data_IF_771409172322
#
_entry.id   IF_771409172322
#
_cell.length_a   1.000
_cell.length_b   1.000
_cell.length_c   1.000
_cell.angle_alpha   90.00
_cell.angle_beta   90.00
_cell.angle_gamma   90.00
#
_symmetry.space_group_name_H-M   'P 1'
#
loop_
_entity.id
_entity.type
_entity.pdbx_description
1 polymer ?
#
# COMPACT_ATOMS: atom_id res chain seq x y z
N UNK A 1 -5.31 -1.40 21.14
CA UNK A 1 -5.01 -0.29 20.35
C UNK A 1 -6.12 -0.52 19.36
N UNK A 2 -7.09 0.81 18.90
CA UNK A 2 -8.78 0.34 18.43
C UNK A 2 -7.69 -0.17 16.79
N UNK A 3 -8.26 -0.77 15.83
CA UNK A 3 -8.14 -1.06 14.52
C UNK A 3 -8.00 -0.34 13.39
N UNK A 4 -8.87 0.69 13.90
CA UNK A 4 -9.21 2.38 12.79
C UNK A 4 -7.80 2.70 12.89
N UNK A 5 -7.51 3.27 14.49
CA UNK A 5 -6.40 3.63 14.94
C UNK A 5 -5.70 3.59 14.47
N UNK A 6 -4.93 1.68 14.48
CA UNK A 6 -3.97 1.65 13.68
C UNK A 6 -3.89 1.95 12.26
N UNK A 7 -5.14 1.45 11.46
CA UNK A 7 -5.09 1.82 9.80
C UNK A 7 -4.87 3.34 9.78
N UNK A 8 -5.25 4.44 10.88
CA UNK A 8 -5.13 6.07 10.71
C UNK A 8 -3.41 6.25 10.91
N UNK A 9 -2.89 5.86 12.01
CA UNK A 9 -1.02 5.97 12.47
C UNK A 9 -0.37 5.69 10.85
N UNK A 10 -1.04 4.25 10.88
CA UNK A 10 -0.50 3.50 9.37
C UNK A 10 -0.20 4.39 8.68
N UNK A 11 -1.05 5.06 7.44
CA UNK A 11 -1.30 5.87 6.63
C UNK A 11 -0.24 7.41 7.54
N UNK A 12 -0.25 8.15 8.25
CA UNK A 12 0.29 9.21 8.68
C UNK A 12 1.95 8.72 8.57
N UNK A 13 2.46 7.52 9.18
CA UNK A 13 3.70 6.94 9.10
C UNK A 13 4.55 7.38 7.26
N UNK A 14 3.66 7.18 6.33
CA UNK A 14 3.70 6.64 5.01
C UNK A 14 4.11 8.39 5.07
N UNK A 15 3.36 9.19 5.21
CA UNK A 15 3.12 10.81 5.24
C UNK A 15 4.20 11.61 5.69
N UNK A 16 4.80 11.19 7.09
CA UNK A 16 6.03 11.47 7.52
C UNK A 16 7.26 11.03 6.83
N UNK A 17 7.33 9.73 6.40
CA UNK A 17 8.31 9.57 5.73
C UNK A 17 8.78 10.12 4.56
N UNK A 18 7.23 10.05 3.83
CA UNK A 18 7.23 11.45 2.87
C UNK A 18 8.13 13.08 2.80
N UNK A 19 8.13 13.26 3.95
CA UNK A 19 8.06 14.59 4.59
C UNK A 19 9.74 14.34 4.68
N UNK A 20 9.94 13.17 5.52
CA UNK A 20 11.44 13.18 6.16
C UNK A 20 12.68 13.27 4.72
N UNK A 21 12.34 12.32 4.02
CA UNK A 21 12.45 12.10 2.59
C UNK A 21 12.58 13.43 2.00
N UNK A 22 11.59 14.25 2.25
CA UNK A 22 11.41 15.81 1.22
C UNK A 22 12.73 16.43 2.14
N UNK A 23 12.52 16.59 3.10
CA UNK A 23 13.44 17.58 3.84
C UNK A 23 14.71 17.08 3.90
N UNK A 24 15.45 15.45 4.06
CA UNK A 24 16.98 15.39 4.27
C UNK A 24 16.98 15.23 2.70
N UNK A 25 16.60 15.02 1.37
CA UNK A 25 17.34 14.94 0.34
C UNK A 25 16.85 15.56 -0.55
N UNK A 26 15.11 15.76 -1.35
CA UNK A 26 14.58 16.94 -1.90
C UNK A 26 13.39 15.93 -2.11
N UNK A 27 12.83 17.10 -2.26
CA UNK A 27 11.00 17.14 -2.91
C UNK A 27 11.06 15.96 -3.81
N UNK A 28 11.87 15.80 -4.87
CA UNK A 28 12.08 14.79 -5.99
C UNK A 28 11.92 13.28 -5.37
N UNK A 29 12.71 13.84 -4.16
CA UNK A 29 13.30 11.81 -3.51
C UNK A 29 11.71 11.66 -2.74
N UNK A 30 11.46 12.79 -1.96
CA UNK A 30 10.04 12.36 -1.16
C UNK A 30 8.83 12.07 -1.61
N UNK A 31 8.30 12.71 -3.41
CA UNK A 31 7.67 12.35 -3.75
C UNK A 31 7.81 10.47 -4.42
N UNK A 32 8.75 10.22 -4.85
CA UNK A 32 9.40 9.06 -5.17
C UNK A 32 8.89 7.97 -4.31
N UNK A 33 9.73 8.14 -3.08
CA UNK A 33 9.15 7.16 -1.50
C UNK A 33 7.62 7.43 -1.81
N UNK A 34 6.83 8.36 -1.80
CA UNK A 34 5.40 8.32 -1.52
C UNK A 34 4.81 7.30 -2.64
N UNK A 35 5.09 7.63 -3.88
CA UNK A 35 4.73 7.23 -4.68
C UNK A 35 4.84 5.81 -5.01
N UNK A 36 5.92 5.23 -4.88
CA UNK A 36 6.39 4.05 -4.87
C UNK A 36 5.90 2.82 -3.33
N UNK A 37 5.46 3.67 -2.77
CA UNK A 37 5.06 3.25 -1.64
C UNK A 37 3.10 3.21 -1.35
N UNK A 38 2.63 3.86 -1.99
CA UNK A 38 1.18 4.19 -2.43
C UNK A 38 1.23 2.95 -3.61
N UNK A 39 1.40 2.61 -4.51
CA UNK A 39 1.62 1.51 -5.19
C UNK A 39 1.75 0.26 -4.70
N UNK A 40 2.06 0.01 -3.67
CA UNK A 40 2.13 -1.17 -2.88
C UNK A 40 0.71 -1.30 -2.41
N UNK A 41 0.74 -0.33 -1.51
CA UNK A 41 -0.42 -0.40 -0.30
C UNK A 41 -1.90 -0.37 -1.09
N UNK A 42 -1.95 -0.05 -2.07
CA UNK A 42 -3.44 0.00 -2.50
C UNK A 42 -3.98 -1.03 -3.19
N UNK A 43 -2.69 -2.11 -4.24
CA UNK A 43 -2.96 -3.69 -4.39
C UNK A 43 -4.19 -4.03 -3.02
N UNK A 44 -2.69 -4.11 -1.96
CA UNK A 44 -3.30 -4.91 -0.90
C UNK A 44 -4.01 -4.82 0.15
N UNK A 45 -4.29 -3.36 0.48
CA UNK A 45 -5.69 -2.67 1.04
C UNK A 45 -6.95 -3.66 0.14
N UNK A 46 -6.76 -3.34 -0.86
CA UNK A 46 -8.29 -4.14 -1.88
C UNK A 46 -7.86 -5.88 -1.39
N UNK A 47 -6.85 -6.34 -1.71
CA UNK A 47 -6.42 -7.73 -1.25
C UNK A 47 -7.16 -7.88 0.41
N UNK A 48 -6.21 -7.66 1.38
CA UNK A 48 -6.80 -7.72 2.72
C UNK A 48 -8.54 -7.15 3.26
N UNK A 49 -8.75 -6.01 2.19
CA UNK A 49 -10.65 -5.77 2.23
C UNK A 49 -11.47 -7.35 1.83
N UNK A 50 -10.68 -7.67 0.43
CA UNK A 50 -11.33 -8.43 -0.05
C UNK A 50 -10.69 -10.15 0.50
N UNK A 51 -9.54 -10.52 0.87
CA UNK A 51 -10.20 -11.77 1.37
C UNK A 51 -10.07 -12.23 3.06
N UNK A 52 -10.02 -10.54 3.92
CA UNK A 52 -10.21 -10.46 5.58
C UNK A 52 -10.99 -9.57 5.98
N UNK A 53 -10.94 -8.50 5.43
CA UNK A 53 -12.24 -7.68 6.18
C UNK A 53 -13.54 -7.13 5.24
N UNK A 54 -14.79 -6.74 6.51
CA UNK A 54 -15.51 -6.05 5.79
C UNK A 54 -15.76 -4.75 6.76
N UNK A 55 -14.85 -3.69 5.95
CA UNK A 55 -14.92 -2.57 6.65
C UNK A 55 -16.51 -1.85 5.94
N UNK A 56 -16.66 -1.23 6.70
CA UNK A 56 -18.02 -0.14 6.26
C UNK A 56 -17.73 0.31 5.06
N UNK A 57 -18.93 0.17 3.78
CA UNK A 57 -19.23 0.58 2.65
C UNK A 57 -18.29 1.85 2.40
N UNK A 58 -18.30 3.31 3.24
CA UNK A 58 -18.29 4.18 3.03
C UNK A 58 -16.74 4.28 3.28
N UNK A 59 -16.27 3.28 4.39
CA UNK A 59 -14.98 4.08 4.64
C UNK A 59 -13.69 2.84 3.63
N UNK A 60 -14.33 2.07 3.49
CA UNK A 60 -13.70 1.13 1.94
C UNK A 60 -13.94 1.83 0.82
N UNK A 61 -14.91 2.55 0.52
CA UNK A 61 -14.94 3.54 -0.62
C UNK A 61 -13.68 4.37 -0.71
N UNK A 62 -13.33 4.95 0.61
CA UNK A 62 -12.76 6.20 1.07
C UNK A 62 -11.25 5.64 1.26
N UNK A 63 -10.71 4.55 1.66
CA UNK A 63 -9.59 3.92 1.81
C UNK A 63 -8.88 3.95 0.23
N UNK A 64 -9.70 2.95 -0.87
CA UNK A 64 -9.48 2.59 -1.82
C UNK A 64 -9.60 3.97 -2.90
N UNK A 65 -10.00 4.66 -2.48
CA UNK A 65 -10.23 5.81 -3.40
C UNK A 65 -9.00 6.83 -2.90
N UNK A 66 -8.49 6.86 -1.68
CA UNK A 66 -7.44 7.90 -1.29
C UNK A 66 -6.48 7.30 -1.83
N UNK A 67 -6.27 5.44 -1.62
CA UNK A 67 -4.87 4.66 -2.11
C UNK A 67 -4.58 4.77 -3.46
N UNK A 68 -5.68 4.82 -4.56
CA UNK A 68 -6.07 4.94 -5.96
C UNK A 68 -5.67 6.30 -6.58
N UNK A 69 -5.60 7.36 -5.94
CA UNK A 69 -5.49 8.56 -5.96
C UNK A 69 -4.04 8.79 -6.35
N UNK A 70 -3.36 8.24 -4.73
CA UNK A 70 -1.85 9.19 -3.84
C UNK A 70 -1.15 8.71 -5.35
N UNK A 71 -1.01 7.37 -5.77
CA UNK A 71 0.21 7.53 -6.45
C UNK A 71 -0.22 7.78 -8.06
N UNK A 72 -1.09 8.34 -8.39
CA UNK A 72 -1.45 9.31 -9.36
C UNK A 72 -1.19 10.55 -10.00
N UNK A 73 -1.57 11.29 -8.35
CA UNK A 73 -1.39 12.50 -8.15
C UNK A 73 -0.09 12.64 -8.16
N UNK A 74 0.95 11.34 -7.29
CA UNK A 74 2.32 11.73 -6.88
C UNK A 74 2.69 11.46 -8.14
N UNK A 75 2.85 10.62 -9.47
CA UNK A 75 3.17 10.66 -10.93
C UNK A 75 3.01 11.66 -11.42
N UNK A 76 2.09 12.17 -11.38
CA UNK A 76 1.51 13.81 -12.28
C UNK A 76 2.66 14.90 -11.88
N UNK A 77 2.57 14.80 -10.30
CA UNK A 77 3.47 15.99 -10.04
C UNK A 77 5.00 15.51 -10.49
N UNK A 78 5.22 14.75 -10.21
CA UNK A 78 6.92 14.58 -10.73
C UNK A 78 6.97 14.24 -12.66
N UNK A 79 5.65 14.43 -13.45
CA UNK A 79 5.90 14.92 -14.46
C UNK A 79 5.80 16.22 -14.84
N UNK A 80 4.73 16.77 -14.35
CA UNK A 80 4.36 17.93 -14.37
C UNK A 80 5.34 19.42 -14.04
N UNK A 81 5.63 19.00 -12.25
CA UNK A 81 6.36 19.99 -12.00
C UNK A 81 8.09 19.69 -11.98
N UNK A 82 8.06 18.77 -12.10
CA UNK A 82 9.64 18.21 -11.98
C UNK A 82 9.90 17.59 -13.80
N UNK A 83 8.87 17.81 -14.76
CA UNK A 83 9.66 17.12 -15.89
C UNK A 83 10.36 16.41 -16.09
N UNK A 84 9.97 14.96 -15.32
CA UNK A 84 10.78 13.59 -15.23
C UNK A 84 9.66 12.60 -15.41
N UNK A 85 8.95 12.94 -16.79
CA UNK A 85 7.88 12.20 -17.58
C UNK A 85 8.45 10.72 -17.77
N UNK A 86 9.53 10.17 -17.71
CA UNK A 86 10.17 8.53 -17.96
C UNK A 86 9.89 8.11 -16.44
N UNK A 87 10.08 8.87 -15.31
CA UNK A 87 9.73 8.45 -13.62
C UNK A 87 8.57 8.05 -13.83
N UNK A 88 7.23 9.49 -13.78
CA UNK A 88 6.23 8.99 -13.74
C UNK A 88 5.35 7.89 -14.29
N UNK A 89 5.96 7.87 -16.02
CA UNK A 89 5.68 6.50 -16.54
C UNK A 89 6.00 5.47 -15.77
N UNK A 90 6.85 4.80 -15.26
CA UNK A 90 7.73 3.76 -14.81
C UNK A 90 6.44 3.70 -13.65
N UNK A 91 6.29 4.75 -12.64
CA UNK A 91 5.54 4.34 -11.74
C UNK A 91 4.04 4.25 -12.02
N UNK A 92 3.04 4.95 -13.15
CA UNK A 92 1.96 4.58 -13.22
C UNK A 92 1.86 3.02 -13.99
N UNK A 93 2.93 2.28 -14.70
CA UNK A 93 3.21 1.00 -15.35
C UNK A 93 3.07 -0.07 -13.89
N UNK A 94 4.31 0.54 -13.43
CA UNK A 94 4.58 -0.12 -12.36
C UNK A 94 2.59 -0.40 -11.13
N UNK A 95 1.98 0.67 -11.38
CA UNK A 95 0.75 0.87 -10.52
C UNK A 95 -0.25 -0.34 -11.11
N UNK A 96 -0.35 0.12 -12.67
CA UNK A 96 -1.29 -0.57 -13.31
C UNK A 96 -0.81 -1.97 -13.33
N UNK A 97 0.47 -2.42 -13.26
CA UNK A 97 0.84 -4.29 -12.71
C UNK A 97 0.25 -4.58 -11.70
N UNK A 98 0.57 -3.68 -10.69
CA UNK A 98 -0.08 -4.35 -9.09
C UNK A 98 -1.28 -4.59 -8.73
N UNK A 99 -2.05 -3.44 -9.53
CA UNK A 99 -3.79 -3.40 -9.18
C UNK A 99 -4.11 -4.77 -10.56
N UNK A 100 -2.91 -4.78 -11.39
CA UNK A 100 -3.97 -5.97 -12.31
C UNK A 100 -3.52 -7.04 -11.93
N UNK A 101 -2.35 -7.26 -10.77
CA UNK A 101 -2.59 -8.84 -10.35
C UNK A 101 -2.74 -9.16 -8.87
N UNK A 102 -3.85 -7.92 -8.21
CA UNK A 102 -4.90 -7.99 -7.36
C UNK A 102 -6.13 -7.98 -7.76
N UNK A 103 -6.55 -7.99 -8.99
CA UNK A 103 -7.45 -8.11 -9.53
C UNK A 103 -7.64 -9.71 -10.15
N UNK A 104 -6.63 -10.06 -10.40
CA UNK A 104 -6.52 -11.27 -10.84
C UNK A 104 -6.51 -12.38 -9.86
N UNK A 105 -6.02 -12.00 -8.62
CA UNK A 105 -6.21 -12.96 -7.43
C UNK A 105 -7.31 -12.54 -6.97
N UNK A 106 -8.45 -11.62 -6.80
CA UNK A 106 -9.65 -11.57 -6.76
C UNK A 106 -10.69 -12.64 -7.38
N UNK A 107 -10.25 -12.44 -9.08
CA UNK A 107 -11.26 -13.19 -9.92
C UNK A 107 -10.94 -14.87 -9.57
N UNK A 108 -9.55 -14.99 -9.24
CA UNK A 108 -9.14 -16.45 -9.02
C UNK A 108 -9.91 -16.59 -7.91
N UNK A 109 -9.86 -16.40 -6.78
CA UNK A 109 -10.86 -16.83 -5.68
C UNK A 109 -12.38 -16.47 -6.01
N UNK A 110 -12.63 -15.51 -6.70
CA UNK A 110 -14.37 -16.06 -6.88
C UNK A 110 -14.77 -17.22 -7.83
N UNK A 111 -13.28 -17.63 -8.52
CA UNK A 111 -13.85 -18.49 -9.40
C UNK A 111 -13.87 -20.05 -8.36
N UNK A 112 -12.71 -20.13 -7.72
CA UNK A 112 -12.46 -21.11 -6.56
C UNK A 112 -13.96 -21.59 -5.72
N UNK A 113 -14.64 -20.23 -5.05
CA UNK A 113 -15.41 -20.26 -4.33
C UNK A 113 -16.87 -20.48 -4.64
N UNK A 114 -16.74 -20.33 -6.84
CA UNK A 114 -17.80 -20.91 -7.11
C UNK A 114 -17.62 -22.47 -6.88
N UNK A 115 -16.66 -23.24 -7.29
CA UNK A 115 -16.61 -24.54 -7.60
C UNK A 115 -16.91 -25.08 -5.60
N UNK A 116 -17.06 -24.33 -4.98
CA UNK A 116 -17.47 -24.70 -3.40
C UNK A 116 -16.80 -24.76 -2.74
N UNK A 117 -15.23 -24.51 -2.96
CA UNK A 117 -14.25 -24.35 -2.58
C UNK A 117 -13.96 -23.22 -1.38
N UNK A 118 -13.98 -22.73 -0.24
CA UNK A 118 -13.68 -22.10 0.41
C UNK A 118 -12.15 -21.39 0.25
N UNK A 119 -12.11 -19.79 0.02
CA UNK A 119 -10.33 -19.42 -0.01
C UNK A 119 -10.29 -18.60 0.89
N UNK A 120 -9.67 -19.13 1.98
CA UNK A 120 -9.12 -18.47 3.06
C UNK A 120 -7.72 -17.85 2.92
N UNK A 121 -7.61 -16.96 3.04
CA UNK A 121 -5.95 -16.50 2.68
C UNK A 121 -5.42 -16.67 4.44
N UNK A 122 -4.26 -17.39 4.77
CA UNK A 122 -3.69 -16.98 6.41
C UNK A 122 -2.80 -16.00 6.40
N UNK A 123 -2.97 -15.31 7.44
CA UNK A 123 -2.07 -14.21 7.62
C UNK A 123 -0.63 -14.63 7.42
N UNK A 124 -0.28 -16.09 7.54
CA UNK A 124 1.24 -16.19 6.96
C UNK A 124 1.27 -15.28 5.89
N UNK A 125 0.82 -15.51 4.32
CA UNK A 125 0.97 -15.30 3.16
C UNK A 125 1.15 -13.73 3.22
N UNK A 126 1.02 -12.87 4.68
CA UNK A 126 1.69 -11.38 4.44
C UNK A 126 3.38 -11.29 4.13
N UNK A 127 3.70 -12.34 4.12
CA UNK A 127 5.32 -12.70 3.67
C UNK A 127 5.53 -12.04 2.49
N UNK A 128 4.20 -12.43 1.41
CA UNK A 128 4.72 -12.16 0.19
C UNK A 128 4.89 -10.29 0.11
N UNK A 129 3.80 -9.88 0.47
CA UNK A 129 4.09 -8.32 0.92
C UNK A 129 4.86 -8.17 1.56
N UNK A 130 5.51 -8.18 2.51
CA UNK A 130 7.06 -8.10 3.09
C UNK A 130 8.03 -7.71 2.10
N UNK A 131 7.96 -9.14 1.11
CA UNK A 131 9.11 -9.57 0.43
C UNK A 131 8.72 -8.45 -0.70
N UNK A 132 7.68 -7.97 -1.48
CA UNK A 132 7.64 -6.87 -2.20
C UNK A 132 7.88 -5.67 -2.06
N UNK A 133 7.08 -5.24 -0.76
CA UNK A 133 7.43 -3.82 -0.18
C UNK A 133 9.25 -4.01 0.28
N UNK A 134 9.92 -4.90 1.14
CA UNK A 134 11.23 -4.50 0.81
C UNK A 134 12.06 -4.68 -0.72
N UNK A 135 11.53 -5.67 -1.48
CA UNK A 135 12.13 -5.10 -3.20
C UNK A 135 12.21 -4.01 -3.69
N UNK A 136 10.84 -3.35 -3.62
CA UNK A 136 10.30 -2.13 -3.84
C UNK A 136 11.73 -0.90 -3.03
N UNK A 137 11.50 -0.95 -1.77
CA UNK A 137 12.03 -0.04 -0.98
C UNK A 137 13.77 -0.14 -0.79
N UNK A 138 14.27 -1.59 -1.64
CA UNK A 138 16.14 -1.70 -2.06
C UNK A 138 16.06 -0.83 -3.57
N UNK A 139 14.57 -0.92 -4.18
CA UNK A 139 15.03 -0.29 -5.38
C UNK A 139 14.94 1.69 -5.20
N UNK A 140 14.08 2.01 -3.92
CA UNK A 140 14.40 3.36 -3.08
C UNK A 140 15.66 3.68 -2.70
N UNK A 141 16.92 2.50 -1.95
CA UNK A 141 17.77 2.70 -1.40
C UNK A 141 19.17 2.43 -2.90
N UNK A 142 19.02 1.77 -3.43
CA UNK A 142 19.81 1.82 -4.75
C UNK A 142 19.94 3.44 -5.26
N UNK A 143 18.36 3.75 -5.36
CA UNK A 143 18.52 5.53 -6.44
C UNK A 143 18.87 6.60 -5.29
N UNK A 144 18.50 6.28 -4.32
CA UNK A 144 19.02 7.42 -3.48
C UNK A 144 19.71 7.51 -2.36
N UNK A 145 20.09 6.14 -2.17
CA UNK A 145 21.78 6.16 -1.43
C UNK A 145 21.34 4.92 -0.02
N UNK A 146 22.14 4.36 0.30
CA UNK A 146 22.32 3.94 1.57
C UNK A 146 21.79 4.21 2.61
N UNK A 147 21.81 5.68 3.03
CA UNK A 147 21.76 6.96 4.33
C UNK A 147 20.07 7.15 4.61
N UNK A 148 19.42 6.50 3.80
CA UNK A 148 17.74 6.65 3.38
C UNK A 148 17.36 5.33 4.31
N UNK A 149 18.08 4.64 4.43
CA UNK A 149 17.20 3.04 5.16
C UNK A 149 16.68 3.30 6.26
N UNK A 150 17.36 4.68 7.55
CA UNK A 150 16.49 5.04 8.54
C UNK A 150 15.15 5.40 8.26
N UNK A 151 15.25 6.58 7.26
CA UNK A 151 13.84 6.88 6.45
C UNK A 151 12.66 6.08 5.91
N UNK A 152 12.76 4.81 5.43
CA UNK A 152 12.59 3.79 5.60
C UNK A 152 11.62 3.11 6.24
N UNK A 153 11.79 3.60 7.70
CA UNK A 153 11.57 2.93 8.95
C UNK A 153 9.71 2.78 9.07
N UNK A 154 9.83 4.17 9.03
CA UNK A 154 8.44 4.72 9.48
C UNK A 154 7.06 4.05 8.06
N UNK A 155 7.66 3.94 7.14
CA UNK A 155 6.88 2.90 5.95
C UNK A 155 6.92 2.52 6.40
N UNK A 156 7.64 1.23 6.31
CA UNK A 156 7.64 -0.22 7.23
C UNK A 156 6.23 -0.26 7.61
N UNK A 157 6.51 0.41 9.56
CA UNK A 157 6.08 0.59 10.53
C UNK A 157 4.28 0.20 9.92
N UNK A 158 4.21 2.03 9.31
CA UNK A 158 2.96 2.24 8.51
C UNK A 158 2.10 0.95 8.02
N UNK A 159 2.86 0.65 6.97
CA UNK A 159 2.58 -1.18 5.93
C UNK A 159 1.75 -1.74 7.04
N UNK A 160 2.70 -1.82 8.15
CA UNK A 160 1.94 -3.31 9.47
C UNK A 160 0.84 -3.22 10.20
N UNK A 161 0.87 -1.46 10.42
CA UNK A 161 -0.22 -1.19 11.39
C UNK A 161 -2.33 -1.03 10.20
N UNK A 162 -1.30 -0.97 8.93
CA UNK A 162 -2.50 -0.46 7.98
C UNK A 162 -3.05 -2.29 7.87
N UNK A 163 -1.88 -2.61 7.82
CA UNK A 163 -2.45 -4.24 7.71
C UNK A 163 -3.14 -4.70 8.83
N UNK A 164 -2.12 -4.84 9.92
CA UNK A 164 -2.96 -5.45 11.66
C UNK A 164 -4.16 -5.11 11.97
N UNK A 165 -4.15 -3.53 11.60
CA UNK A 165 -5.45 -2.87 11.68
C UNK A 165 -6.85 -3.38 10.87
N UNK A 166 -6.90 -3.73 9.83
CA UNK A 166 -7.53 -4.16 8.87
C UNK A 166 -8.06 -5.55 9.35
N UNK A 167 -7.09 -6.40 9.75
CA UNK A 167 -6.88 -7.72 10.42
C UNK A 167 -7.85 -7.71 11.41
N UNK A 168 -7.72 -6.96 12.70
CA UNK A 168 -8.37 -6.86 13.33
C UNK A 168 -9.68 -6.03 13.45
N UNK A 169 -10.48 -5.64 12.77
CA UNK A 169 -11.56 -4.85 12.50
C UNK A 169 -12.55 -5.92 12.12
N UNK A 170 -11.63 -7.25 11.29
CA UNK A 170 -13.01 -8.37 10.93
C UNK A 170 -13.09 -9.40 12.40
N UNK A 171 -12.17 -9.74 13.20
CA UNK A 171 -12.06 -10.60 14.32
C UNK A 171 -13.41 -9.59 15.16
N UNK A 172 -13.34 -9.00 15.31
CA UNK A 172 -14.46 -7.97 16.21
C UNK A 172 -15.86 -8.34 15.81
N UNK A 173 -15.73 -7.87 14.48
CA UNK A 173 -17.45 -7.50 14.02
C UNK A 173 -17.54 -9.39 13.55
N UNK A 174 -16.78 -10.17 13.67
CA UNK A 174 -17.42 -11.85 13.78
C UNK A 174 -17.59 -12.02 15.24
N UNK A 175 -17.27 -11.42 16.29
CA UNK A 175 -17.61 -11.87 17.56
C UNK A 175 -19.17 -10.98 18.23
N UNK A 176 -19.15 -10.11 17.08
CA UNK A 176 -20.76 -9.65 18.09
C UNK A 176 -21.95 -9.62 16.50
N UNK A 177 -21.88 -10.87 15.79
CA UNK A 177 -22.52 -11.28 14.96
C UNK A 177 -22.74 -12.86 15.75
#
# INVERSE_FOLDING_TARGET
MDGRLKISIGFLLFLITFLLVSITYSSVRGLYVLALNSTVLFPWLVLTLNGYGKLPKRAAGLLIGVTLVLPLLSALFLGIIYENWNLAMGFIFLFITLVMFALILIYLKITIERSGKRVKYDSRDMKVFWLIQWALNYYVIVQVGKNIVPLLIPVLLGGYLVFSGTAELKISNHLSE
#
